data_IF_664421641509
#
_entry.id   IF_664421641509
#
_cell.length_a   1.000
_cell.length_b   1.000
_cell.length_c   1.000
_cell.angle_alpha   90.00
_cell.angle_beta   90.00
_cell.angle_gamma   90.00
#
_symmetry.space_group_name_H-M   'P 1'
#
loop_
_entity.id
_entity.type
_entity.pdbx_description
1 polymer ?
#
# COMPACT_ATOMS: atom_id res chain seq x y z
N UNK A 1 12.42 -1.13 16.98
CA UNK A 1 11.77 -0.53 16.01
C UNK A 1 12.89 -0.01 15.30
N UNK A 2 13.77 1.40 15.41
CA UNK A 2 14.67 2.32 15.04
C UNK A 2 15.21 1.53 13.97
N UNK A 3 15.86 0.25 14.23
CA UNK A 3 16.97 -0.28 13.15
C UNK A 3 16.41 -1.04 12.13
N UNK A 4 15.01 -1.36 11.89
CA UNK A 4 14.62 -1.41 10.46
C UNK A 4 14.78 -0.16 9.46
N UNK A 5 14.70 0.84 10.11
CA UNK A 5 14.97 1.76 9.35
C UNK A 5 16.14 2.30 8.88
N UNK A 6 17.29 2.10 9.39
CA UNK A 6 18.34 2.03 8.52
C UNK A 6 18.87 1.61 7.63
N UNK A 7 17.68 0.13 7.25
CA UNK A 7 17.92 -0.62 5.67
C UNK A 7 17.01 0.36 4.73
N UNK A 8 16.59 1.62 5.08
CA UNK A 8 15.59 2.16 4.15
C UNK A 8 16.14 3.38 3.37
N UNK A 9 16.04 3.63 2.18
CA UNK A 9 16.65 3.97 1.28
C UNK A 9 15.60 5.28 1.42
N UNK A 10 16.16 6.58 1.84
CA UNK A 10 15.05 7.55 2.43
C UNK A 10 14.80 8.30 1.23
N UNK A 11 15.02 8.23 -0.19
CA UNK A 11 14.47 8.90 -1.13
C UNK A 11 13.60 8.18 -1.72
N UNK A 12 13.02 6.69 -1.32
CA UNK A 12 12.76 5.71 -1.96
C UNK A 12 11.29 5.15 -1.26
N UNK A 13 11.14 5.95 -0.03
CA UNK A 13 10.11 5.72 1.08
C UNK A 13 8.63 5.81 -0.02
N UNK A 14 7.93 4.85 0.96
CA UNK A 14 6.74 4.46 -0.16
C UNK A 14 5.77 4.20 1.16
N UNK A 15 3.90 4.70 0.72
CA UNK A 15 3.00 4.87 1.79
C UNK A 15 2.50 3.11 1.69
N UNK A 16 2.67 2.38 2.25
CA UNK A 16 1.95 1.08 2.49
C UNK A 16 0.44 1.03 3.35
N UNK A 17 -0.54 0.82 2.84
CA UNK A 17 -1.91 0.46 3.36
C UNK A 17 -2.81 -0.79 3.34
N UNK A 18 -3.33 -1.40 4.40
CA UNK A 18 -3.99 -2.40 3.76
C UNK A 18 -5.38 -2.20 3.45
N UNK A 19 -6.05 -2.78 2.17
CA UNK A 19 -6.72 -2.44 1.23
C UNK A 19 -8.43 -2.25 1.64
N UNK A 20 -9.08 -1.75 2.79
CA UNK A 20 -9.75 -1.79 3.55
C UNK A 20 -10.66 -0.53 3.75
N UNK A 21 -11.75 -0.21 4.26
CA UNK A 21 -12.04 1.25 4.83
C UNK A 21 -11.82 1.92 4.17
N UNK A 22 -10.57 2.88 4.53
CA UNK A 22 -9.99 4.20 4.04
C UNK A 22 -8.92 4.34 3.36
N UNK A 23 -8.32 3.01 2.71
CA UNK A 23 -7.41 3.07 2.21
C UNK A 23 -6.81 3.66 0.54
N UNK A 24 -8.05 3.82 -0.04
CA UNK A 24 -8.41 4.90 -0.91
C UNK A 24 -7.96 6.77 -0.41
N UNK A 25 -8.32 6.93 0.85
CA UNK A 25 -8.36 8.12 1.32
C UNK A 25 -6.67 8.59 1.73
N UNK A 26 -6.40 7.32 2.13
CA UNK A 26 -4.72 7.02 2.39
C UNK A 26 -3.81 7.36 1.36
N UNK A 27 -4.60 6.63 0.19
CA UNK A 27 -3.48 6.72 -1.26
C UNK A 27 -3.62 8.20 -1.95
N UNK A 28 -4.60 8.47 -1.93
CA UNK A 28 -5.04 10.08 -2.05
C UNK A 28 -4.28 11.09 -1.72
N UNK A 29 -4.35 10.96 -0.42
CA UNK A 29 -3.34 11.95 0.39
C UNK A 29 -1.82 11.70 0.40
N UNK A 30 -1.47 10.39 0.30
CA UNK A 30 0.08 10.15 -0.14
C UNK A 30 0.43 11.01 -1.35
N UNK A 31 -0.29 10.75 -2.44
CA UNK A 31 -0.41 10.98 -3.79
C UNK A 31 -0.20 13.04 -4.13
N UNK A 32 -0.81 13.51 -3.12
CA UNK A 32 -0.87 14.44 -2.76
C UNK A 32 0.29 15.34 -2.15
N UNK A 33 0.67 14.18 -1.47
CA UNK A 33 2.52 14.69 -1.29
C UNK A 33 3.62 14.39 -2.06
N UNK A 34 2.94 13.57 -3.04
CA UNK A 34 3.95 13.23 -3.86
C UNK A 34 5.25 11.57 -3.52
N UNK A 35 3.97 11.14 -2.70
CA UNK A 35 4.94 10.04 -2.02
C UNK A 35 4.70 8.91 -2.91
N UNK A 36 5.09 7.71 -3.03
CA UNK A 36 4.77 6.77 -3.71
C UNK A 36 3.86 5.81 -2.84
N UNK A 37 2.46 4.92 -3.42
CA UNK A 37 1.74 4.39 -2.89
C UNK A 37 2.16 2.83 -3.38
N UNK A 38 1.71 2.49 -2.30
CA UNK A 38 1.18 0.77 -2.32
C UNK A 38 -0.02 0.31 -0.87
N UNK A 39 -0.42 -0.74 -1.99
CA UNK A 39 -1.72 -1.18 -1.18
C UNK A 39 -1.73 -2.86 -1.28
N UNK A 40 -1.82 -3.39 -0.20
CA UNK A 40 -2.08 -4.79 0.15
C UNK A 40 -3.36 -5.18 0.28
N UNK A 41 -3.99 -6.06 -1.00
CA UNK A 41 -5.63 -5.97 -0.71
C UNK A 41 -5.66 -7.79 -0.89
N UNK A 42 -6.78 -8.36 -0.44
CA UNK A 42 -7.27 -10.07 -0.60
C UNK A 42 -7.95 -10.04 -1.84
N UNK A 43 -7.34 -11.17 -2.35
CA UNK A 43 -8.21 -11.63 -3.88
C UNK A 43 -9.61 -11.42 -3.59
N UNK A 44 -10.25 -10.81 -4.57
CA UNK A 44 -11.95 -10.44 -4.74
C UNK A 44 -12.12 -8.60 -4.37
N UNK A 45 -11.00 -8.25 -3.54
CA UNK A 45 -11.29 -7.05 -3.01
C UNK A 45 -10.60 -5.79 -3.45
N UNK A 46 -9.76 -6.47 -5.14
CA UNK A 46 -8.63 -5.39 -5.68
C UNK A 46 -9.74 -4.45 -6.57
N UNK A 47 -10.92 -4.95 -6.60
CA UNK A 47 -11.35 -3.89 -7.77
C UNK A 47 -11.62 -2.82 -7.62
N UNK A 48 -11.64 -1.65 -6.82
CA UNK A 48 -11.39 -0.34 -5.93
C UNK A 48 -10.31 0.02 -6.90
N UNK A 49 -9.28 -0.82 -6.02
CA UNK A 49 -7.88 -0.06 -6.37
C UNK A 49 -7.53 -0.41 -8.22
N UNK A 50 -7.70 -1.35 -8.74
CA UNK A 50 -8.05 -1.26 -10.02
C UNK A 50 -8.16 -0.52 -10.74
N UNK A 51 -9.46 0.46 -10.55
CA UNK A 51 -10.04 1.48 -10.60
C UNK A 51 -9.48 2.60 -10.48
N UNK A 52 -8.67 2.79 -9.44
CA UNK A 52 -8.30 4.18 -8.68
C UNK A 52 -6.69 4.24 -9.11
N UNK A 53 -6.23 3.94 -10.26
CA UNK A 53 -5.10 3.31 -10.65
C UNK A 53 -4.45 4.99 -10.72
N UNK A 54 -5.10 5.68 -10.84
CA UNK A 54 -4.31 7.33 -10.78
C UNK A 54 -3.60 7.12 -8.87
N UNK A 55 -3.91 6.42 -7.95
CA UNK A 55 -3.92 6.50 -6.75
C UNK A 55 -2.85 5.24 -6.63
N UNK A 56 -2.11 4.64 -6.93
CA UNK A 56 -1.84 3.11 -6.85
C UNK A 56 -0.46 3.30 -7.55
N UNK A 57 0.66 2.82 -6.88
CA UNK A 57 1.65 2.93 -7.78
C UNK A 57 1.65 1.24 -7.74
N UNK A 58 1.83 0.92 -6.72
CA UNK A 58 2.18 -0.60 -6.26
C UNK A 58 0.56 -1.56 -6.12
N UNK A 59 0.61 -2.43 -6.41
CA UNK A 59 -0.50 -3.57 -5.61
C UNK A 59 -0.20 -5.00 -5.34
N UNK A 60 -0.23 -5.12 -4.29
CA UNK A 60 -0.17 -6.49 -3.59
C UNK A 60 -1.38 -7.18 -3.32
N UNK A 61 -2.10 -8.18 -4.04
CA UNK A 61 -2.92 -9.05 -3.96
C UNK A 61 -2.21 -10.47 -3.48
N UNK A 62 -2.82 -10.94 -2.00
CA UNK A 62 -2.65 -11.80 -1.38
C UNK A 62 -4.04 -12.79 -1.24
N UNK A 63 -3.95 -14.14 -1.23
CA UNK A 63 -5.18 -14.83 -0.84
C UNK A 63 -5.91 -15.06 0.38
N UNK A 64 -5.34 -14.54 1.53
CA UNK A 64 -6.20 -13.63 2.84
C UNK A 64 -5.25 -12.65 3.14
N UNK A 65 -5.93 -11.88 3.94
CA UNK A 65 -5.15 -10.51 4.42
C UNK A 65 -4.10 -11.16 5.70
N UNK A 66 -4.30 -12.18 6.64
CA UNK A 66 -3.35 -12.86 7.46
C UNK A 66 -2.38 -13.60 7.08
N UNK A 67 -1.88 -13.32 5.80
CA UNK A 67 -1.41 -14.16 4.29
C UNK A 67 0.27 -12.82 5.05
N UNK A 68 -0.20 -12.10 5.20
CA UNK A 68 1.37 -10.46 5.74
C UNK A 68 1.77 -11.24 6.50
N UNK A 69 1.47 -11.73 6.90
CA UNK A 69 2.49 -12.31 8.30
C UNK A 69 3.11 -13.34 8.30
N UNK A 70 3.10 -14.26 6.62
CA UNK A 70 3.51 -15.08 5.95
C UNK A 70 5.01 -14.91 6.07
N UNK A 71 5.91 -15.94 6.33
CA UNK A 71 7.38 -15.84 5.99
C UNK A 71 7.78 -16.32 4.33
#
# INVERSE_FOLDING_TARGET
>A
MLKVLGRYGKRRVRIGVVGSHSALDVLDGARDEGLRTLVICQKGREGPYKRFRGLVDDLIVLDDFADVLSD
#
